data_IF_827128899912
#
_entry.id   IF_827128899912
#
_cell.length_a   1.000
_cell.length_b   1.000
_cell.length_c   1.000
_cell.angle_alpha   90.00
_cell.angle_beta   90.00
_cell.angle_gamma   90.00
#
_symmetry.space_group_name_H-M   'P 1'
#
loop_
_entity.id
_entity.type
_entity.pdbx_description
1 polymer ?
#
# COMPACT_ATOMS: atom_id res chain seq x y z
N UNK A 1 11.44 -25.77 -16.00
CA UNK A 1 10.54 -25.27 -16.29
C UNK A 1 9.77 -26.11 -17.08
N UNK A 2 8.51 -27.02 -17.05
CA UNK A 2 8.24 -28.01 -18.10
C UNK A 2 7.22 -26.64 -18.44
N UNK A 3 7.37 -27.11 -20.39
CA UNK A 3 5.92 -26.42 -21.01
C UNK A 3 4.36 -26.84 -20.03
N UNK A 4 3.76 -25.51 -20.37
CA UNK A 4 2.39 -26.27 -19.81
C UNK A 4 1.93 -26.24 -20.93
N UNK A 5 1.40 -27.16 -21.93
CA UNK A 5 1.05 -27.66 -22.83
C UNK A 5 -0.47 -27.27 -22.78
N UNK A 6 -1.16 -26.73 -21.99
CA UNK A 6 -2.53 -26.04 -21.80
C UNK A 6 -2.37 -24.50 -21.59
N UNK A 7 -1.41 -24.12 -21.47
CA UNK A 7 -1.18 -22.59 -21.41
C UNK A 7 -1.02 -22.32 -22.11
N UNK A 8 0.10 -23.19 -23.29
CA UNK A 8 0.63 -22.69 -25.05
C UNK A 8 -0.69 -22.64 -25.70
N UNK A 9 -1.57 -23.84 -25.42
CA UNK A 9 -2.88 -23.98 -26.13
C UNK A 9 -4.06 -23.21 -26.27
N UNK A 10 -4.05 -22.02 -24.88
CA UNK A 10 -5.43 -21.22 -24.37
C UNK A 10 -4.93 -19.93 -25.26
N UNK A 11 -3.76 -20.04 -25.84
CA UNK A 11 -2.57 -18.57 -25.78
C UNK A 11 -2.93 -18.75 -27.24
N UNK A 12 -2.93 -19.98 -28.04
CA UNK A 12 -2.54 -20.44 -29.42
C UNK A 12 -3.74 -19.56 -30.16
N UNK A 13 -5.36 -20.33 -29.26
CA UNK A 13 -6.77 -20.17 -29.59
C UNK A 13 -7.14 -18.58 -29.37
N UNK A 14 -6.24 -17.87 -28.00
CA UNK A 14 -6.87 -16.59 -28.01
C UNK A 14 -6.17 -15.65 -28.84
N UNK A 15 -4.99 -16.11 -29.91
CA UNK A 15 -3.93 -15.57 -30.69
C UNK A 15 -3.85 -15.99 -31.91
N UNK A 16 -5.05 -16.85 -32.66
CA UNK A 16 -4.99 -17.33 -33.83
C UNK A 16 -5.17 -15.92 -34.61
N UNK A 17 -6.08 -15.41 -34.47
CA UNK A 17 -6.50 -14.52 -35.56
C UNK A 17 -5.62 -13.48 -35.65
N UNK A 18 -4.50 -13.03 -34.62
CA UNK A 18 -3.85 -11.76 -34.48
C UNK A 18 -2.40 -12.14 -35.75
N UNK A 19 -1.65 -11.33 -36.22
CA UNK A 19 -0.54 -11.27 -37.18
C UNK A 19 0.84 -10.68 -35.98
N UNK A 20 1.25 -11.69 -34.76
CA UNK A 20 1.93 -11.11 -33.93
C UNK A 20 3.56 -11.71 -34.45
N UNK A 21 4.53 -11.54 -33.76
CA UNK A 21 5.75 -12.13 -34.01
C UNK A 21 5.88 -12.70 -32.82
N UNK A 22 6.02 -12.11 -31.03
CA UNK A 22 6.19 -12.14 -30.51
C UNK A 22 5.17 -12.10 -29.29
N UNK A 23 4.30 -13.32 -28.23
CA UNK A 23 3.68 -12.67 -27.29
C UNK A 23 4.82 -12.32 -25.53
N UNK A 24 4.32 -11.27 -25.10
CA UNK A 24 4.74 -11.12 -24.09
C UNK A 24 3.79 -10.54 -22.58
N UNK A 25 3.74 -12.00 -21.86
CA UNK A 25 3.15 -11.63 -20.64
C UNK A 25 4.24 -11.04 -19.34
N UNK A 26 3.62 -10.12 -18.61
CA UNK A 26 4.53 -9.44 -17.67
C UNK A 26 4.45 -9.16 -16.32
N UNK A 27 4.48 -9.96 -15.53
CA UNK A 27 3.71 -10.18 -14.12
C UNK A 27 4.67 -9.30 -13.56
N UNK A 28 4.25 -7.76 -12.34
CA UNK A 28 5.23 -7.23 -12.18
C UNK A 28 4.58 -7.17 -10.60
N UNK A 29 5.40 -7.79 -9.51
CA UNK A 29 5.11 -7.83 -8.15
C UNK A 29 5.37 -6.66 -7.20
N UNK A 30 4.03 -6.01 -6.70
CA UNK A 30 4.37 -4.63 -5.49
C UNK A 30 5.63 -5.53 -4.25
N UNK A 31 5.51 -4.40 -3.94
CA UNK A 31 6.55 -4.33 -2.22
C UNK A 31 5.67 -5.48 -1.19
N UNK A 32 4.15 -5.23 -1.18
CA UNK A 32 3.40 -5.76 -0.40
C UNK A 32 3.17 -7.58 -1.15
N UNK A 33 3.16 -8.05 -2.31
CA UNK A 33 3.51 -9.27 -2.73
C UNK A 33 2.34 -9.08 -3.53
N UNK A 34 1.66 -7.88 -3.55
CA UNK A 34 0.37 -8.10 -4.71
C UNK A 34 1.21 -8.22 -5.66
N UNK A 35 0.57 -8.48 -7.14
CA UNK A 35 0.74 -8.49 -8.18
C UNK A 35 -0.27 -8.62 -9.65
N UNK A 36 0.30 -7.31 -10.68
CA UNK A 36 -0.42 -7.35 -11.72
C UNK A 36 -0.10 -7.86 -12.96
N UNK A 37 -0.93 -8.49 -13.93
CA UNK A 37 -0.01 -8.66 -15.43
C UNK A 37 -0.58 -7.50 -16.20
N UNK A 38 0.44 -7.61 -17.23
CA UNK A 38 0.18 -6.55 -18.27
C UNK A 38 0.67 -7.30 -19.42
N UNK A 39 -0.06 -8.00 -20.53
CA UNK A 39 0.21 -8.64 -21.90
C UNK A 39 -0.38 -7.98 -23.01
N UNK A 40 0.76 -8.77 -23.68
CA UNK A 40 0.55 -7.86 -25.49
C UNK A 40 1.19 -8.67 -26.18
N UNK A 41 1.10 -8.53 -27.36
CA UNK A 41 1.89 -9.05 -28.47
C UNK A 41 2.75 -7.96 -29.60
N UNK A 42 3.77 -8.51 -30.02
CA UNK A 42 4.82 -7.83 -31.15
C UNK A 42 3.84 -7.88 -32.19
N UNK A 43 3.41 -6.94 -33.09
CA UNK A 43 2.56 -6.58 -34.36
C UNK A 43 3.77 -6.92 -35.43
N UNK A 44 3.81 -7.44 -36.62
CA UNK A 44 4.66 -7.02 -37.84
C UNK A 44 4.96 -5.88 -37.99
N UNK A 45 4.56 -4.90 -38.05
CA UNK A 45 4.27 -3.25 -37.38
C UNK A 45 5.82 -3.12 -37.03
N UNK A 46 6.05 -4.08 -35.92
CA UNK A 46 6.99 -3.90 -35.07
C UNK A 46 6.30 -3.21 -33.95
N UNK A 47 5.30 -2.75 -33.86
CA UNK A 47 4.52 -2.08 -32.21
C UNK A 47 4.01 -2.98 -31.22
N UNK A 48 3.96 -3.26 -29.94
CA UNK A 48 3.35 -3.86 -29.37
C UNK A 48 1.88 -3.47 -28.77
N UNK A 49 0.49 -4.17 -28.92
CA UNK A 49 -0.53 -4.49 -29.23
C UNK A 49 -0.70 -4.77 -27.76
N UNK A 50 -1.52 -4.33 -26.83
CA UNK A 50 -2.70 -5.08 -25.78
C UNK A 50 -3.08 -6.58 -26.42
N UNK A 51 -3.16 -7.42 -25.39
CA UNK A 51 -3.63 -8.53 -25.69
C UNK A 51 -4.55 -9.29 -24.31
N UNK A 52 -5.57 -8.90 -24.36
CA UNK A 52 -6.75 -8.99 -23.38
C UNK A 52 -6.80 -10.43 -22.88
N UNK A 53 -5.75 -10.57 -21.97
CA UNK A 53 -5.43 -11.83 -21.31
C UNK A 53 -5.61 -11.83 -19.96
N UNK A 54 -6.40 -12.99 -19.59
CA UNK A 54 -6.58 -13.01 -17.88
C UNK A 54 -5.40 -13.30 -17.45
N UNK A 55 -5.57 -13.28 -15.93
CA UNK A 55 -4.25 -13.74 -14.45
C UNK A 55 -5.36 -15.10 -14.42
N UNK A 56 -6.02 -15.18 -14.63
CA UNK A 56 -6.74 -16.93 -14.73
C UNK A 56 -5.65 -17.76 -15.31
N UNK A 57 -5.50 -17.69 -16.75
CA UNK A 57 -5.22 -18.38 -17.40
C UNK A 57 -3.10 -18.99 -17.10
N UNK A 58 -3.09 -18.41 -16.40
CA UNK A 58 -1.68 -18.02 -15.94
C UNK A 58 -1.69 -18.82 -14.35
N UNK A 59 -2.41 -19.05 -13.47
CA UNK A 59 -3.08 -20.06 -12.58
C UNK A 59 -2.11 -20.65 -11.86
N UNK A 60 -1.95 -22.08 -13.15
CA UNK A 60 -0.64 -22.97 -12.66
C UNK A 60 0.20 -22.89 -12.81
N UNK A 61 1.11 -21.62 -13.40
CA UNK A 61 2.43 -21.01 -13.65
C UNK A 61 2.47 -20.00 -12.09
N UNK A 62 1.47 -19.85 -11.46
CA UNK A 62 1.43 -18.57 -11.11
C UNK A 62 1.80 -18.70 -9.34
N UNK A 63 1.30 -20.24 -9.05
CA UNK A 63 1.83 -20.51 -7.72
C UNK A 63 3.53 -20.75 -7.67
N UNK A 64 4.37 -21.45 -9.00
CA UNK A 64 5.43 -21.32 -8.68
C UNK A 64 6.46 -20.25 -8.51
N UNK A 65 5.79 -19.23 -9.50
CA UNK A 65 6.29 -18.17 -9.84
C UNK A 65 6.56 -16.93 -8.29
N UNK A 66 5.00 -17.35 -8.03
CA UNK A 66 4.74 -16.68 -6.35
C UNK A 66 5.66 -16.99 -4.90
N UNK A 67 5.83 -19.01 -4.97
CA UNK A 67 6.37 -19.41 -4.28
C UNK A 67 8.02 -18.65 -4.43
N UNK A 68 8.62 -18.82 -5.11
CA UNK A 68 9.82 -18.11 -5.97
C UNK A 68 9.96 -16.99 -5.48
N UNK A 69 8.98 -15.96 -5.99
CA UNK A 69 8.77 -14.39 -5.08
C UNK A 69 9.29 -14.23 -3.75
N UNK A 70 8.77 -15.13 -2.97
CA UNK A 70 8.03 -15.24 -1.80
C UNK A 70 9.56 -15.48 -0.93
N UNK A 71 10.40 -16.47 -1.46
CA UNK A 71 11.97 -17.24 -1.19
C UNK A 71 12.70 -16.16 -1.46
N UNK A 72 12.81 -15.16 -2.44
CA UNK A 72 13.93 -14.66 -2.65
C UNK A 72 13.57 -13.49 -2.60
N UNK A 73 12.41 -12.73 -2.33
CA UNK A 73 12.33 -11.10 -2.16
C UNK A 73 13.32 -10.30 -1.56
N UNK A 74 13.73 -10.93 -0.23
CA UNK A 74 15.49 -10.28 0.21
C UNK A 74 16.69 -11.01 0.31
N UNK A 75 16.62 -11.45 -1.09
CA UNK A 75 18.15 -11.84 -1.38
C UNK A 75 18.77 -11.28 -2.72
N UNK A 76 20.44 -11.29 -3.10
CA UNK A 76 20.56 -10.95 -4.14
C UNK A 76 19.99 -11.61 -5.44
N UNK A 77 19.37 -12.83 -5.33
CA UNK A 77 18.44 -13.20 -6.45
C UNK A 77 17.25 -12.58 -6.69
N UNK A 78 16.86 -11.77 -5.92
CA UNK A 78 15.79 -10.66 -5.59
C UNK A 78 14.86 -10.49 -7.37
N UNK A 79 13.86 -10.43 -7.58
CA UNK A 79 13.08 -9.82 -8.71
C UNK A 79 11.53 -9.67 -8.21
N UNK A 80 11.35 -8.55 -8.84
CA UNK A 80 9.48 -7.90 -9.16
C UNK A 80 8.93 -8.15 -10.16
N UNK A 81 9.63 -8.72 -11.49
CA UNK A 81 8.98 -8.72 -12.80
C UNK A 81 9.40 -10.09 -13.40
N UNK A 82 8.36 -10.66 -13.73
CA UNK A 82 8.64 -11.83 -14.54
C UNK A 82 8.10 -11.62 -16.14
N UNK A 83 8.65 -12.09 -16.98
CA UNK A 83 8.20 -11.92 -18.80
C UNK A 83 8.46 -13.03 -19.11
N UNK A 84 7.25 -13.64 -19.44
CA UNK A 84 7.04 -14.62 -19.99
C UNK A 84 6.74 -14.27 -21.41
N UNK A 85 7.81 -14.83 -22.19
CA UNK A 85 7.93 -14.67 -23.96
C UNK A 85 7.19 -15.92 -24.55
N UNK A 86 6.31 -16.01 -25.40
CA UNK A 86 6.08 -16.97 -26.43
C UNK A 86 6.28 -16.61 -28.19
N UNK A 87 7.33 -17.55 -28.43
CA UNK A 87 7.62 -17.29 -30.50
C UNK A 87 6.27 -17.95 -31.09
N UNK A 88 6.35 -17.94 -32.34
CA UNK A 88 5.67 -18.65 -33.27
C UNK A 88 5.64 -20.13 -32.76
N UNK A 89 6.77 -20.57 -32.67
CA UNK A 89 6.66 -21.97 -32.44
C UNK A 89 5.87 -22.54 -30.79
N UNK A 90 5.46 -21.33 -30.39
CA UNK A 90 4.60 -21.54 -28.73
C UNK A 90 5.98 -22.08 -27.81
N UNK A 91 7.60 -21.85 -28.17
CA UNK A 91 8.18 -21.91 -27.00
C UNK A 91 8.04 -20.77 -26.12
N UNK A 92 7.55 -21.37 -24.76
CA UNK A 92 7.81 -20.49 -23.56
C UNK A 92 9.36 -20.03 -23.38
N UNK A 93 9.99 -19.03 -23.28
CA UNK A 93 10.81 -18.63 -22.19
C UNK A 93 10.30 -17.93 -21.12
N UNK A 94 11.07 -17.75 -19.73
CA UNK A 94 10.69 -17.03 -19.09
C UNK A 94 11.55 -16.12 -18.13
N UNK A 95 11.70 -15.10 -18.33
CA UNK A 95 12.81 -14.10 -17.37
C UNK A 95 12.53 -13.28 -16.33
N UNK A 96 13.32 -13.60 -15.46
CA UNK A 96 13.10 -12.64 -13.85
C UNK A 96 13.96 -11.60 -13.64
N UNK A 97 13.33 -10.38 -13.53
CA UNK A 97 14.16 -9.34 -13.75
C UNK A 97 14.20 -8.51 -12.61
N UNK A 98 14.58 -7.68 -12.08
CA UNK A 98 14.47 -6.79 -10.72
C UNK A 98 14.88 -5.47 -11.17
N UNK A 99 13.42 -4.84 -11.34
CA UNK A 99 13.03 -3.09 -11.48
C UNK A 99 13.37 -2.12 -10.13
N UNK A 100 14.11 -1.75 -10.47
CA UNK A 100 14.64 -0.94 -9.36
C UNK A 100 13.95 0.84 -9.00
N UNK A 101 13.44 0.68 -10.78
CA UNK A 101 12.68 1.77 -10.99
C UNK A 101 11.32 1.49 -10.57
N UNK A 102 10.96 0.59 -10.91
CA UNK A 102 9.37 0.15 -10.10
C UNK A 102 9.29 -0.09 -9.12
N UNK A 103 10.48 -0.06 -8.10
CA UNK A 103 10.24 -0.12 -6.61
C UNK A 103 10.03 1.10 -6.24
N UNK A 104 10.80 2.28 -6.75
CA UNK A 104 10.86 3.58 -6.04
C UNK A 104 9.14 3.92 -6.60
N UNK A 105 8.68 3.87 -7.68
CA UNK A 105 7.37 4.55 -7.94
C UNK A 105 6.56 4.07 -6.94
N UNK A 106 6.69 2.80 -6.50
CA UNK A 106 5.85 2.38 -5.32
C UNK A 106 5.79 2.67 -4.00
N UNK A 107 7.20 3.02 -3.91
CA UNK A 107 7.64 3.68 -2.53
C UNK A 107 6.99 5.22 -2.27
N UNK A 108 7.56 5.93 -3.26
CA UNK A 108 6.60 7.03 -3.87
C UNK A 108 5.23 7.23 -3.61
N UNK A 109 4.68 6.20 -4.40
CA UNK A 109 3.11 6.23 -4.28
C UNK A 109 2.25 5.76 -2.74
N UNK A 110 3.06 4.81 -2.14
CA UNK A 110 2.69 4.23 -0.78
C UNK A 110 2.76 5.27 -0.09
N UNK A 111 4.28 6.10 -0.21
CA UNK A 111 4.42 7.36 0.93
C UNK A 111 3.62 8.43 0.70
N UNK A 112 2.89 8.73 -0.60
CA UNK A 112 1.93 9.55 -1.02
C UNK A 112 0.72 9.60 0.05
N UNK A 113 0.17 8.12 0.15
CA UNK A 113 -1.20 8.06 0.87
C UNK A 113 -0.93 7.23 1.84
N UNK A 114 0.27 7.32 3.12
CA UNK A 114 0.22 6.63 4.05
C UNK A 114 -0.43 7.53 5.17
N UNK A 115 -0.51 8.93 5.14
CA UNK A 115 -1.71 9.73 6.49
C UNK A 115 -2.93 9.29 6.19
N UNK A 116 -3.20 8.70 4.77
CA UNK A 116 -5.03 8.23 4.52
C UNK A 116 -5.19 7.30 5.80
N UNK A 117 -4.84 6.38 5.26
CA UNK A 117 -4.12 4.60 6.00
C UNK A 117 -3.92 4.96 7.44
N UNK A 118 -3.07 6.09 7.84
CA UNK A 118 -2.84 6.22 9.23
C UNK A 118 -4.59 7.03 9.70
N UNK A 119 -4.82 7.71 9.13
CA UNK A 119 -6.28 8.70 9.84
C UNK A 119 -7.11 7.58 9.58
N UNK A 120 -7.44 7.02 9.01
CA UNK A 120 -8.72 6.01 8.44
C UNK A 120 -8.53 4.68 9.90
N UNK A 121 -6.80 4.43 9.99
CA UNK A 121 -6.72 2.99 11.06
C UNK A 121 -7.04 3.67 12.49
N UNK A 122 -6.18 5.38 12.77
CA UNK A 122 -6.58 5.91 13.67
C UNK A 122 -8.43 6.02 14.27
N UNK A 123 -8.87 5.95 13.46
CA UNK A 123 -10.26 7.23 13.39
C UNK A 123 -11.10 5.37 14.14
N UNK A 124 -10.84 4.71 13.36
CA UNK A 124 -11.32 3.37 13.47
C UNK A 124 -11.17 3.01 15.12
N UNK A 125 -9.75 2.90 15.88
CA UNK A 125 -9.25 2.57 16.83
C UNK A 125 -9.86 3.10 17.75
N UNK A 126 -9.74 4.48 17.91
CA UNK A 126 -10.55 5.64 18.83
C UNK A 126 -11.85 4.88 19.12
N UNK A 127 -12.67 4.45 18.03
CA UNK A 127 -14.27 4.00 17.56
C UNK A 127 -14.16 3.13 19.05
N UNK A 128 -13.97 1.63 18.57
CA UNK A 128 -13.71 0.75 19.35
C UNK A 128 -13.27 0.63 20.96
N UNK A 129 -11.66 1.64 21.10
CA UNK A 129 -11.10 1.43 22.20
C UNK A 129 -12.07 2.64 23.39
N UNK A 130 -12.60 3.43 22.73
CA UNK A 130 -13.98 4.32 23.43
C UNK A 130 -14.93 3.98 23.60
N UNK A 131 -15.21 2.50 22.57
CA UNK A 131 -16.92 1.74 23.03
C UNK A 131 -16.59 0.80 23.98
N UNK A 132 -15.02 0.05 23.95
CA UNK A 132 -14.60 -0.73 25.42
C UNK A 132 -14.34 -0.20 26.38
N UNK A 133 -14.10 0.88 26.19
CA UNK A 133 -14.09 1.65 27.82
C UNK A 133 -15.33 2.52 28.03
N UNK A 134 -17.29 2.68 27.85
CA UNK A 134 -18.10 3.25 27.38
C UNK A 134 -17.83 4.47 27.61
N UNK A 135 -17.42 4.73 26.76
CA UNK A 135 -16.95 6.45 26.45
C UNK A 135 -17.81 7.02 25.49
N UNK A 136 -18.48 5.87 24.97
CA UNK A 136 -19.62 6.55 23.84
C UNK A 136 -20.89 6.09 24.58
N UNK A 137 -21.67 7.21 23.94
CA UNK A 137 -23.21 7.08 23.99
C UNK A 137 -24.08 6.32 23.36
N UNK A 138 -24.95 5.24 23.69
CA UNK A 138 -25.73 4.34 22.79
C UNK A 138 -26.71 5.22 22.40
N UNK A 139 -27.47 5.22 21.45
CA UNK A 139 -28.71 5.40 21.26
C UNK A 139 -29.64 4.45 20.83
N UNK A 140 -30.41 4.73 21.32
CA UNK A 140 -31.84 3.62 20.84
C UNK A 140 -33.10 4.34 20.15
N UNK A 141 -33.45 2.87 19.18
CA UNK A 141 -34.61 3.46 19.06
C UNK A 141 -36.09 3.73 19.60
N UNK A 142 -37.04 4.19 18.56
CA UNK A 142 -38.28 4.03 19.43
C UNK A 142 -39.26 3.38 19.79
N UNK A 143 -38.59 2.06 19.75
CA UNK A 143 -39.08 1.06 20.51
C UNK A 143 -37.68 0.34 21.84
N UNK A 144 -37.03 1.12 22.22
CA UNK A 144 -35.90 0.93 22.91
C UNK A 144 -35.26 0.07 22.88
N UNK A 145 -34.52 -0.06 21.51
CA UNK A 145 -33.65 -1.36 21.21
C UNK A 145 -32.57 -0.07 20.36
N UNK A 146 -31.18 -1.48 21.20
CA UNK A 146 -30.08 -0.41 20.28
C UNK A 146 -29.80 -0.43 19.02
N UNK A 147 -29.52 1.04 18.08
CA UNK A 147 -29.36 1.45 16.78
C UNK A 147 -27.85 0.94 16.53
N UNK A 148 -27.23 3.29 17.52
CA UNK A 148 -25.89 3.28 17.32
C UNK A 148 -25.17 3.33 18.43
N UNK A 149 -24.03 3.72 18.02
CA UNK A 149 -23.24 4.65 19.20
C UNK A 149 -23.13 6.42 18.52
N UNK A 150 -23.16 7.50 19.43
CA UNK A 150 -23.20 8.49 19.19
C UNK A 150 -21.47 9.08 19.12
N UNK A 151 -20.67 9.55 18.15
CA UNK A 151 -20.12 9.98 18.09
C UNK A 151 -18.98 10.86 19.01
N UNK A 152 -17.96 10.71 19.54
CA UNK A 152 -17.42 11.56 20.52
C UNK A 152 -16.60 12.62 20.53
N UNK A 153 -16.25 12.56 19.07
CA UNK A 153 -16.06 13.47 18.60
C UNK A 153 -15.94 14.61 17.31
N UNK A 154 -16.01 15.94 16.61
CA UNK A 154 -16.27 16.12 15.43
C UNK A 154 -15.33 16.11 14.49
N UNK A 155 -13.75 16.72 15.02
CA UNK A 155 -12.70 16.54 14.42
C UNK A 155 -11.64 15.76 15.43
N UNK A 156 -9.98 15.62 15.09
CA UNK A 156 -9.66 15.44 15.62
C UNK A 156 -7.86 16.07 15.25
N UNK A 157 -6.55 16.18 16.34
CA UNK A 157 -5.15 16.11 15.73
C UNK A 157 -4.02 14.84 16.41
N UNK A 158 -4.20 14.03 15.31
CA UNK A 158 -2.99 12.75 15.67
C UNK A 158 -1.76 13.70 15.81
N UNK A 159 -0.69 13.97 16.27
CA UNK A 159 0.49 13.78 16.40
C UNK A 159 1.54 12.68 16.72
N UNK A 160 2.19 12.49 15.86
CA UNK A 160 2.94 11.17 16.01
C UNK A 160 4.76 11.30 15.95
N UNK A 161 5.31 12.02 16.89
CA UNK A 161 7.22 12.02 17.06
C UNK A 161 7.82 10.76 16.99
N UNK A 162 8.99 10.88 16.82
CA UNK A 162 9.77 9.34 16.30
C UNK A 162 11.06 10.16 17.12
N UNK A 163 11.64 9.22 18.04
CA UNK A 163 12.92 9.70 18.97
C UNK A 163 13.32 8.55 19.27
N UNK A 164 14.04 8.42 18.79
CA UNK A 164 15.05 6.80 19.18
C UNK A 164 14.88 5.55 18.61
N UNK A 165 14.49 5.38 17.90
CA UNK A 165 13.10 4.57 16.83
C UNK A 165 12.35 4.00 17.78
N UNK A 166 11.32 5.23 18.77
CA UNK A 166 10.22 4.90 19.26
C UNK A 166 9.18 6.08 18.88
N UNK A 167 7.82 5.52 18.45
CA UNK A 167 7.20 6.49 17.90
C UNK A 167 6.52 7.19 19.60
N UNK A 168 6.02 8.49 19.63
CA UNK A 168 5.08 8.80 21.12
C UNK A 168 4.71 9.65 20.44
N UNK A 169 3.22 9.79 20.35
CA UNK A 169 1.88 9.93 20.11
C UNK A 169 0.92 10.79 21.36
N UNK A 170 0.43 11.95 20.58
CA UNK A 170 -0.60 12.39 21.46
C UNK A 170 -1.94 12.39 20.25
N UNK A 171 -3.33 12.38 21.24
CA UNK A 171 -4.54 11.86 20.14
C UNK A 171 -5.49 13.57 20.58
N UNK A 172 -5.92 14.32 20.23
CA UNK A 172 -6.69 15.63 20.45
C UNK A 172 -7.31 14.75 19.88
N UNK A 173 -9.03 14.95 20.28
CA UNK A 173 -10.63 15.25 20.11
C UNK A 173 -10.92 15.94 20.22
N UNK A 174 -12.27 16.61 19.42
CA UNK A 174 -12.45 18.37 19.59
C UNK A 174 -14.10 17.82 19.47
N UNK A 175 -15.23 18.16 19.91
CA UNK A 175 -16.78 17.94 20.20
C UNK A 175 -17.29 19.36 20.56
N UNK A 176 -17.93 19.83 19.61
CA UNK A 176 -18.59 21.43 19.88
C UNK A 176 -17.09 22.21 20.52
N UNK A 177 -16.37 22.56 19.71
CA UNK A 177 -14.99 22.93 20.28
C UNK A 177 -14.13 23.06 21.38
N UNK A 178 -15.12 22.19 22.31
CA UNK A 178 -14.08 21.53 23.51
C UNK A 178 -13.02 20.38 23.30
N UNK A 179 -11.86 20.87 23.41
CA UNK A 179 -10.49 19.62 22.95
C UNK A 179 -10.31 18.53 24.23
N UNK A 180 -10.06 17.46 24.05
CA UNK A 180 -9.86 16.54 24.99
C UNK A 180 -8.40 15.73 24.18
N UNK A 181 -7.43 15.44 25.73
CA UNK A 181 -6.52 14.20 25.09
C UNK A 181 -7.11 12.97 25.18
N UNK A 182 -6.75 12.03 23.90
CA UNK A 182 -7.40 11.04 24.61
C UNK A 182 -6.06 9.66 24.61
N UNK A 183 -5.92 9.29 25.54
CA UNK A 183 -4.67 8.11 26.24
C UNK A 183 -4.92 6.85 25.83
N UNK A 184 -5.32 6.89 24.29
CA UNK A 184 -5.54 5.11 23.96
C UNK A 184 -3.92 4.99 23.60
N UNK A 185 -3.03 3.31 23.86
CA UNK A 185 -2.12 3.10 23.78
C UNK A 185 -2.28 2.54 22.03
N UNK A 186 -1.01 2.64 21.05
CA UNK A 186 -1.00 2.60 19.71
C UNK A 186 -1.09 0.73 19.93
N UNK A 187 -1.53 0.55 18.64
CA UNK A 187 -0.76 -0.95 18.44
C UNK A 187 0.94 -1.14 17.88
N UNK A 188 1.07 -2.21 17.90
CA UNK A 188 2.25 -2.63 17.56
C UNK A 188 2.74 -2.13 15.94
N UNK A 189 1.51 -2.77 15.26
CA UNK A 189 1.65 -2.52 13.48
C UNK A 189 1.68 -1.46 13.30
N UNK A 190 0.74 -0.25 14.02
CA UNK A 190 0.82 0.77 13.86
C UNK A 190 2.11 1.59 13.94
N UNK A 191 2.52 1.31 15.46
CA UNK A 191 3.81 2.06 15.37
C UNK A 191 4.89 1.66 14.44
N UNK A 192 5.49 0.25 14.15
CA UNK A 192 5.97 -0.48 13.14
C UNK A 192 5.16 -0.09 11.29
N UNK A 193 4.35 0.63 11.48
CA UNK A 193 4.07 1.24 9.90
C UNK A 193 4.74 2.81 9.65
N UNK A 194 3.93 3.39 10.93
CA UNK A 194 4.82 4.96 11.22
C UNK A 194 6.53 4.84 11.32
N UNK A 195 7.39 3.82 11.95
CA UNK A 195 8.72 3.46 11.74
C UNK A 195 9.23 3.30 10.06
N UNK A 196 8.35 2.54 9.23
CA UNK A 196 9.18 1.96 8.12
C UNK A 196 8.81 3.24 7.30
N UNK A 197 7.72 4.06 7.30
CA UNK A 197 6.93 5.09 6.75
C UNK A 197 8.37 6.17 6.54
N UNK A 198 8.93 6.55 8.25
CA UNK A 198 9.60 7.04 8.75
C UNK A 198 11.18 6.76 7.70
N UNK A 199 11.73 5.83 7.90
CA UNK A 199 12.53 5.59 7.46
C UNK A 199 13.06 4.98 6.13
N UNK A 200 11.67 4.83 5.14
CA UNK A 200 11.49 4.78 3.86
C UNK A 200 11.61 5.84 3.11
N UNK A 201 11.23 7.17 3.78
CA UNK A 201 10.81 8.64 3.34
C UNK A 201 12.29 9.32 4.00
N UNK A 202 12.82 9.18 4.68
CA UNK A 202 13.83 9.80 4.99
C UNK A 202 15.72 8.90 4.55
N UNK A 203 15.62 7.88 4.29
CA UNK A 203 16.93 7.25 3.40
C UNK A 203 16.15 7.08 2.14
N UNK A 204 15.02 6.37 1.57
CA UNK A 204 15.50 5.70 0.28
C UNK A 204 14.61 6.91 -0.81
N UNK A 205 13.48 7.62 0.03
CA UNK A 205 13.20 8.52 -0.84
C UNK A 205 13.43 10.06 -0.36
N UNK A 206 14.77 9.97 -0.23
CA UNK A 206 15.41 11.46 0.41
C UNK A 206 15.46 12.59 -0.54
N UNK A 207 14.79 12.27 -1.86
CA UNK A 207 14.86 13.01 -3.02
C UNK A 207 13.46 14.08 -3.45
N UNK A 208 13.29 12.88 -2.62
CA UNK A 208 11.49 12.90 -2.84
C UNK A 208 11.03 13.82 -1.62
N UNK A 209 11.53 13.04 -0.38
CA UNK A 209 10.83 14.09 0.80
C UNK A 209 11.73 14.86 1.45
N UNK A 210 11.32 15.84 2.23
CA UNK A 210 12.00 16.65 3.52
C UNK A 210 12.25 15.54 4.62
N UNK A 211 13.56 15.35 5.00
CA UNK A 211 13.72 15.11 6.52
C UNK A 211 12.63 15.65 7.82
N UNK A 212 12.21 14.68 8.12
CA UNK A 212 10.78 14.84 9.39
C UNK A 212 11.01 13.75 10.32
N UNK A 213 10.59 14.43 11.34
CA UNK A 213 10.50 13.15 12.53
C UNK A 213 9.33 13.46 13.59
N UNK A 214 8.47 14.15 13.31
CA UNK A 214 6.88 14.43 13.37
C UNK A 214 5.86 14.60 12.19
N UNK A 215 5.14 13.57 12.49
CA UNK A 215 3.99 13.82 11.74
C UNK A 215 2.59 14.15 12.79
N UNK A 216 1.55 15.34 11.88
CA UNK A 216 0.57 15.85 12.82
C UNK A 216 -0.42 15.75 11.40
N UNK A 217 -2.10 14.87 11.83
CA UNK A 217 -2.76 15.03 10.96
C UNK A 217 -3.87 15.45 11.48
N UNK A 218 -4.15 16.65 11.26
CA UNK A 218 -5.82 17.06 11.47
C UNK A 218 -6.89 16.12 10.94
N UNK A 219 -7.46 15.57 11.33
CA UNK A 219 -8.49 14.55 11.28
C UNK A 219 -9.58 14.99 11.32
N UNK A 220 -10.48 15.14 10.09
CA UNK A 220 -11.76 15.27 9.81
C UNK A 220 -12.49 14.14 10.44
N UNK A 221 -13.79 14.19 10.63
CA UNK A 221 -14.43 12.92 11.18
C UNK A 221 -15.13 12.30 10.02
N UNK A 222 -14.25 12.02 8.68
CA UNK A 222 -14.75 12.18 7.27
C UNK A 222 -13.01 11.86 6.65
N UNK A 223 -12.94 11.12 5.47
CA UNK A 223 -11.51 10.89 4.75
C UNK A 223 -11.44 12.39 4.74
N UNK A 224 -10.00 12.39 4.27
CA UNK A 224 -9.06 13.42 4.32
C UNK A 224 -8.85 13.70 2.63
N UNK A 225 -9.30 14.31 1.56
CA UNK A 225 -9.45 14.97 0.50
C UNK A 225 -8.03 14.84 -0.22
N UNK A 226 -7.98 14.01 -1.09
CA UNK A 226 -6.52 14.11 -1.83
C UNK A 226 -5.93 15.50 -2.21
N UNK A 227 -6.72 16.35 -2.75
CA UNK A 227 -6.01 17.45 -3.25
C UNK A 227 -6.40 18.44 -2.78
N UNK A 228 -6.41 18.30 -0.96
CA UNK A 228 -6.53 18.97 -0.09
C UNK A 228 -5.66 18.58 1.16
N UNK A 229 -4.95 17.42 1.21
CA UNK A 229 -3.94 16.82 1.97
C UNK A 229 -2.88 17.66 3.00
N UNK A 230 -2.49 18.80 2.33
CA UNK A 230 -1.58 19.60 2.67
C UNK A 230 -1.90 20.56 3.84
N UNK A 231 -3.34 20.46 3.39
CA UNK A 231 -4.44 21.54 4.95
C UNK A 231 -4.20 20.45 5.77
N UNK A 232 -4.56 19.03 6.03
CA UNK A 232 -4.53 18.44 7.00
C UNK A 232 -3.27 17.88 7.74
N UNK A 233 -2.46 17.52 6.85
CA UNK A 233 -1.31 17.22 6.91
C UNK A 233 -0.02 17.41 7.04
N UNK A 234 0.89 17.45 8.08
CA UNK A 234 2.35 17.89 8.09
C UNK A 234 3.16 17.17 8.72
N UNK A 235 4.16 17.09 7.49
CA UNK A 235 5.39 16.16 7.94
C UNK A 235 7.02 17.47 8.53
N UNK A 236 7.06 17.50 9.75
CA UNK A 236 8.00 18.13 10.23
C UNK A 236 9.10 17.60 11.18
N UNK A 237 10.19 18.61 11.65
CA UNK A 237 11.64 18.46 12.07
C UNK A 237 11.33 19.17 13.44
N UNK A 238 10.77 18.40 14.53
CA UNK A 238 10.69 19.08 16.00
C UNK A 238 12.57 19.08 16.62
N UNK A 239 12.69 19.80 16.87
CA UNK A 239 14.57 19.72 17.68
C UNK A 239 14.03 18.97 19.04
N UNK A 240 14.57 18.27 19.08
CA UNK A 240 14.63 17.24 20.44
C UNK A 240 15.60 17.99 21.26
N UNK A 241 15.11 19.07 22.32
CA UNK A 241 16.76 18.94 22.95
C UNK A 241 17.24 18.75 23.33
N UNK A 242 18.74 18.46 22.98
CA UNK A 242 19.29 17.84 24.17
C UNK A 242 19.85 17.67 25.46
N UNK A 243 19.63 16.92 26.08
CA UNK A 243 19.50 16.92 27.59
C UNK A 243 20.89 17.21 27.75
N UNK A 244 21.37 18.94 28.14
CA UNK A 244 22.47 19.09 28.65
C UNK A 244 22.93 18.14 29.60
N UNK A 245 24.04 17.42 29.57
CA UNK A 245 24.75 16.65 30.55
C UNK A 245 25.31 17.67 31.56
#
# INVERSE_FOLDING_TARGET
>A
MNQNPELLNQIRDLTREYDWINIRLELNFTITGGYGLKSSYLSESGKYETLPISLRLLRPHLKEIIDRFTDTKNTDTQFNQVVLSIDKDFNLKTDYLFNQEFIQVQKINNSKVFYQWLNETMMNRIFEFEKENNLLKPVYDDHGEFDYYESSYDNGVFSFLIKENKVSHNLELIKNGASRDLNMPLPDYVNNGILEHHQITNTELKKEWKPWNKLTIKSPHNDIPFDKCREYVKYSMEKTKANKV
#
